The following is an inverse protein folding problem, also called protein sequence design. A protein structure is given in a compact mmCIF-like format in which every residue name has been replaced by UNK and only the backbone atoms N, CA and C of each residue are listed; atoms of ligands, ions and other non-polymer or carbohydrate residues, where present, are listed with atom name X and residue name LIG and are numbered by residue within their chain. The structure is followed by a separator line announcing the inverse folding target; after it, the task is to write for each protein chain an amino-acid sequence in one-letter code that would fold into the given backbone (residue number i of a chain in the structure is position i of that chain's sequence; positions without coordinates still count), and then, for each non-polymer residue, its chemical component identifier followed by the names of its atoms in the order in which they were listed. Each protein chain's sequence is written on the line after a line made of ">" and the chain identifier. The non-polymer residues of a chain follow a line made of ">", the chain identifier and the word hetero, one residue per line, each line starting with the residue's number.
data_IF_348483409241
#
_entry.id   IF_348483409241
#
_cell.length_a   1.000
_cell.length_b   1.000
_cell.length_c   1.000
_cell.angle_alpha   90.00
_cell.angle_beta   90.00
_cell.angle_gamma   90.00
#
_symmetry.space_group_name_H-M   'P 1'
#
loop_
_entity.id
_entity.type
_entity.pdbx_description
1 polymer ?
#
# COMPACT_ATOMS: atom_id res chain seq x y z
N UNK A 1 -9.01 -3.91 -22.79
CA UNK A 1 -9.67 -4.15 -24.71
C UNK A 1 -10.71 -2.76 -24.76
N UNK A 2 -11.58 -2.73 -23.51
CA UNK A 2 -13.02 -1.97 -24.08
C UNK A 2 -12.17 -0.43 -23.16
N UNK A 3 -11.31 -0.12 -22.37
CA UNK A 3 -10.94 1.44 -22.61
C UNK A 3 -10.47 1.97 -23.24
N UNK A 4 -9.40 0.81 -24.17
CA UNK A 4 -9.04 1.83 -25.51
C UNK A 4 -9.74 2.19 -26.68
N UNK A 5 -10.70 1.14 -26.78
CA UNK A 5 -11.93 1.21 -27.74
C UNK A 5 -12.70 2.19 -27.22
N UNK A 6 -13.27 2.98 -26.04
CA UNK A 6 -13.94 3.97 -26.07
C UNK A 6 -13.22 4.85 -25.08
N UNK A 7 -12.58 6.00 -25.39
CA UNK A 7 -11.74 6.80 -25.22
C UNK A 7 -12.56 7.64 -23.90
N UNK A 8 -13.95 7.91 -24.37
CA UNK A 8 -14.67 8.84 -23.70
C UNK A 8 -15.22 7.97 -22.30
N UNK A 9 -14.95 6.72 -22.36
CA UNK A 9 -15.43 6.11 -21.09
C UNK A 9 -14.03 6.37 -20.10
N UNK A 10 -12.59 6.64 -20.51
CA UNK A 10 -12.01 6.89 -19.55
C UNK A 10 -12.34 7.70 -18.18
N UNK A 11 -12.71 8.59 -18.48
CA UNK A 11 -12.72 9.45 -16.80
C UNK A 11 -13.59 8.93 -15.93
N UNK A 12 -15.49 8.56 -16.25
CA UNK A 12 -15.54 7.88 -15.68
C UNK A 12 -15.24 6.48 -15.21
N UNK A 13 -14.18 6.02 -15.49
CA UNK A 13 -13.39 4.68 -15.42
C UNK A 13 -12.65 4.69 -14.28
N UNK A 14 -11.65 6.34 -14.13
CA UNK A 14 -10.72 6.80 -13.86
C UNK A 14 -11.35 6.85 -12.12
N UNK A 15 -12.73 7.84 -12.12
CA UNK A 15 -13.28 8.40 -10.92
C UNK A 15 -13.52 7.01 -10.25
N UNK A 16 -14.09 5.92 -11.04
CA UNK A 16 -15.00 4.33 -10.47
C UNK A 16 -13.67 4.33 -9.26
N UNK A 17 -12.51 4.07 -10.03
CA UNK A 17 -11.05 3.23 -9.89
C UNK A 17 -10.77 4.02 -8.35
N UNK A 18 -10.73 5.20 -8.38
CA UNK A 18 -10.67 6.40 -7.19
C UNK A 18 -11.48 5.94 -6.40
N UNK A 19 -13.53 5.94 -6.16
CA UNK A 19 -14.00 5.94 -5.44
C UNK A 19 -13.72 4.33 -5.10
N UNK A 20 -13.76 3.37 -5.29
CA UNK A 20 -13.31 2.08 -5.26
C UNK A 20 -12.44 1.52 -4.38
N UNK A 21 -11.34 2.69 -4.92
CA UNK A 21 -9.69 2.72 -4.34
C UNK A 21 -10.02 3.61 -2.89
N UNK A 22 -10.42 4.48 -2.46
CA UNK A 22 -11.07 5.01 -0.96
C UNK A 22 -11.90 4.66 -0.25
N UNK A 23 -13.23 3.91 -1.16
CA UNK A 23 -14.52 3.51 -0.03
C UNK A 23 -13.64 1.82 0.30
N UNK A 24 -13.54 1.27 -0.27
CA UNK A 24 -13.12 -0.55 0.10
C UNK A 24 -12.36 -0.19 1.19
N UNK A 25 -11.16 0.20 1.66
CA UNK A 25 -10.83 0.12 2.31
C UNK A 25 -11.46 0.86 3.84
N UNK A 26 -12.16 1.95 3.70
CA UNK A 26 -12.58 2.69 4.51
C UNK A 26 -13.95 1.95 4.77
N UNK A 27 -15.07 1.60 4.19
CA UNK A 27 -16.40 0.03 4.69
C UNK A 27 -15.36 -0.84 5.50
N UNK A 28 -14.44 -1.96 4.97
CA UNK A 28 -13.99 -2.42 5.64
C UNK A 28 -13.29 -2.18 7.15
N UNK A 29 -12.86 -0.85 7.22
CA UNK A 29 -11.98 -0.40 8.27
C UNK A 29 -13.25 -0.18 9.18
N UNK A 30 -14.08 0.52 8.90
CA UNK A 30 -15.38 0.83 9.80
C UNK A 30 -16.23 -0.38 10.13
N UNK A 31 -16.40 -1.56 9.22
CA UNK A 31 -17.47 -2.18 9.76
C UNK A 31 -16.88 -3.59 10.71
N UNK A 32 -15.25 -3.53 10.57
CA UNK A 32 -14.58 -5.03 11.52
C UNK A 32 -14.26 -3.63 12.31
N UNK A 33 -14.47 -2.66 12.84
CA UNK A 33 -13.95 -1.80 13.57
C UNK A 33 -12.08 -2.10 13.89
N UNK A 34 -11.20 -2.31 12.77
CA UNK A 34 -9.87 -2.62 12.88
C UNK A 34 -9.16 -1.04 12.85
N UNK A 35 -8.24 -1.06 13.75
CA UNK A 35 -7.11 0.28 13.41
C UNK A 35 -6.83 0.19 12.16
N UNK A 36 -6.36 1.88 11.69
CA UNK A 36 -6.03 2.25 10.53
C UNK A 36 -4.69 1.36 9.90
N UNK A 37 -3.79 1.81 11.12
CA UNK A 37 -2.47 0.57 11.09
C UNK A 37 -2.20 -0.48 11.87
N UNK A 38 -1.43 -1.49 11.13
CA UNK A 38 -1.09 -2.45 11.92
C UNK A 38 0.14 -2.39 12.70
N UNK A 39 -0.83 -2.30 14.55
CA UNK A 39 -0.26 -2.34 15.48
C UNK A 39 0.57 -3.47 15.52
N UNK A 40 1.37 -3.99 15.42
CA UNK A 40 2.30 -4.75 15.80
C UNK A 40 3.20 -4.69 17.07
N UNK A 41 2.87 -5.61 17.79
CA UNK A 41 4.19 -5.62 19.01
C UNK A 41 5.05 -6.90 18.39
N UNK A 42 6.12 -6.43 17.86
CA UNK A 42 7.07 -7.02 16.84
C UNK A 42 8.15 -7.70 18.33
N UNK A 43 8.02 -7.56 19.49
CA UNK A 43 8.55 -8.56 20.72
C UNK A 43 7.17 -9.91 20.69
N UNK A 44 5.93 -9.67 19.65
CA UNK A 44 4.87 -10.69 20.08
C UNK A 44 4.78 -11.30 18.62
N UNK A 45 4.73 -10.40 17.24
CA UNK A 45 4.27 -10.47 16.24
C UNK A 45 3.97 -12.46 15.79
N UNK A 46 5.15 -13.09 15.84
CA UNK A 46 4.87 -14.49 15.76
C UNK A 46 3.91 -15.19 16.12
N UNK A 47 3.93 -15.19 17.52
CA UNK A 47 2.80 -15.29 18.21
C UNK A 47 1.55 -14.77 17.42
N UNK A 48 1.31 -13.96 17.32
CA UNK A 48 -0.09 -12.53 16.84
C UNK A 48 -0.40 -13.12 15.35
N UNK A 49 0.58 -13.01 14.64
CA UNK A 49 0.85 -13.56 13.24
C UNK A 49 0.24 -15.33 12.91
N UNK A 50 -0.15 -15.90 13.37
CA UNK A 50 -0.13 -17.30 13.78
C UNK A 50 -1.87 -17.09 14.41
N UNK A 51 -2.05 -16.73 15.30
CA UNK A 51 -3.55 -16.52 15.22
C UNK A 51 -4.51 -15.40 15.10
N UNK A 52 -3.97 -14.34 14.60
CA UNK A 52 -4.85 -13.55 14.19
C UNK A 52 -5.23 -13.49 13.14
N UNK A 53 -7.00 -13.98 13.18
CA UNK A 53 -7.70 -14.00 12.30
C UNK A 53 -7.99 -12.76 11.59
N UNK A 54 -8.01 -11.24 12.26
CA UNK A 54 -7.72 -10.09 11.43
C UNK A 54 -7.20 -9.75 10.66
N UNK A 55 -5.79 -10.30 10.79
CA UNK A 55 -4.51 -10.16 9.64
C UNK A 55 -4.71 -11.23 8.13
N UNK A 56 -5.14 -12.72 8.38
CA UNK A 56 -5.01 -13.06 7.07
C UNK A 56 -6.43 -12.68 6.43
N UNK A 57 -7.59 -12.33 7.44
CA UNK A 57 -9.03 -11.74 6.66
C UNK A 57 -9.05 -10.49 6.07
N UNK A 58 -8.47 -9.42 6.63
CA UNK A 58 -8.46 -7.91 6.65
C UNK A 58 -7.10 -7.36 5.82
N UNK A 59 -5.78 -7.65 6.52
CA UNK A 59 -4.87 -7.39 5.79
C UNK A 59 -3.86 -8.15 4.47
N UNK A 60 -3.79 -9.22 4.58
CA UNK A 60 -3.65 -9.93 3.62
C UNK A 60 -4.51 -10.03 2.11
N UNK A 61 -5.92 -9.79 2.24
CA UNK A 61 -6.30 -10.22 0.82
C UNK A 61 -6.09 -8.56 -0.62
N UNK A 62 -6.31 -8.92 -1.00
CA UNK A 62 -6.15 -7.98 -2.10
C UNK A 62 -7.05 -6.67 -2.21
N UNK A 63 -8.15 -7.01 -2.02
CA UNK A 63 -9.17 -5.79 -1.88
C UNK A 63 -9.06 -4.71 -0.78
N UNK A 64 -8.39 -5.19 0.14
CA UNK A 64 -7.58 -3.83 1.28
C UNK A 64 -6.63 -2.90 0.62
N UNK A 65 -5.94 -3.93 -0.25
CA UNK A 65 -4.86 -3.64 -1.29
C UNK A 65 -5.30 -2.73 -2.53
N UNK A 66 -6.16 -2.61 -2.90
CA UNK A 66 -6.95 -2.21 -4.17
C UNK A 66 -6.30 -0.53 -4.54
N UNK A 67 -6.28 -0.11 -3.47
CA UNK A 67 -6.09 1.03 -3.97
C UNK A 67 -4.86 1.54 -4.92
N UNK A 68 -3.64 0.43 -4.11
CA UNK A 68 -2.41 0.31 -4.84
C UNK A 68 -2.47 -0.19 -6.32
N UNK A 69 -3.31 -1.09 -6.46
CA UNK A 69 -3.48 -1.44 -7.49
C UNK A 69 -4.04 -0.68 -8.68
N UNK A 70 -5.10 0.32 -7.81
CA UNK A 70 -5.68 0.82 -9.11
C UNK A 70 -4.85 2.66 -9.57
N UNK A 71 -4.65 2.75 -8.48
CA UNK A 71 -3.19 4.26 -8.84
C UNK A 71 -2.07 3.68 -10.09
N UNK A 72 -1.91 2.20 -9.43
CA UNK A 72 -0.74 1.78 -10.81
C UNK A 72 -1.31 1.62 -12.18
N UNK A 73 -2.72 1.57 -12.66
CA UNK A 73 -3.56 1.07 -13.68
C UNK A 73 -3.64 2.97 -14.23
N UNK A 74 -3.88 3.54 -13.31
CA UNK A 74 -4.06 4.59 -13.61
C UNK A 74 -2.92 5.65 -14.20
N UNK A 75 -1.40 5.63 -13.48
CA UNK A 75 -0.59 5.70 -13.68
C UNK A 75 -0.31 5.00 -15.41
N UNK A 76 -0.40 3.77 -15.46
CA UNK A 76 -0.14 3.71 -16.77
C UNK A 76 -0.63 4.26 -17.74
N UNK A 77 -2.29 4.45 -17.71
CA UNK A 77 -2.83 5.11 -18.61
C UNK A 77 -2.30 6.49 -18.54
N UNK A 78 -2.04 7.28 -17.79
CA UNK A 78 -1.58 8.17 -17.85
C UNK A 78 -0.02 8.58 -18.85
N UNK A 79 0.42 7.92 -18.19
CA UNK A 79 1.58 7.81 -18.91
C UNK A 79 2.02 7.49 -20.73
N UNK A 80 0.99 6.55 -21.26
CA UNK A 80 0.60 6.26 -22.42
C UNK A 80 0.07 7.25 -23.26
N UNK A 81 -0.69 8.04 -22.43
CA UNK A 81 -1.17 9.89 -22.80
C UNK A 81 0.21 10.36 -23.03
N UNK A 82 0.86 10.53 -22.32
CA UNK A 82 1.94 11.41 -21.65
C UNK A 82 3.14 11.57 -22.79
N UNK A 83 3.41 9.67 -23.48
CA UNK A 83 4.15 9.90 -24.35
C UNK A 83 4.09 9.71 -25.45
N UNK A 84 3.10 9.79 -25.85
CA UNK A 84 1.99 10.14 -27.27
C UNK A 84 1.88 11.96 -27.29
N UNK A 85 2.06 13.03 -26.30
CA UNK A 85 1.75 13.97 -26.64
C UNK A 85 3.16 14.65 -26.68
N UNK A 86 3.35 16.02 -27.54
CA UNK A 86 4.31 16.64 -27.74
C UNK A 86 4.24 17.86 -26.42
N UNK A 87 3.36 17.31 -25.29
CA UNK A 87 3.46 18.55 -24.34
C UNK A 87 3.92 17.98 -23.26
N UNK A 88 5.02 17.08 -23.22
CA UNK A 88 5.35 16.78 -22.07
C UNK A 88 6.71 17.76 -21.43
N UNK A 89 7.16 18.77 -22.17
CA UNK A 89 6.90 19.93 -21.22
C UNK A 89 6.76 21.01 -20.16
N UNK A 90 5.56 21.27 -20.43
CA UNK A 90 4.36 21.27 -19.69
C UNK A 90 3.95 20.53 -18.75
N UNK A 91 3.88 18.72 -19.12
CA UNK A 91 3.39 17.61 -17.76
C UNK A 91 4.27 17.79 -17.19
N UNK A 92 5.68 17.51 -17.60
CA UNK A 92 6.72 17.78 -16.55
C UNK A 92 7.12 18.12 -15.07
N UNK A 93 6.71 19.52 -15.24
CA UNK A 93 7.44 20.24 -13.87
C UNK A 93 5.92 19.71 -13.34
N UNK A 94 4.35 20.11 -13.97
CA UNK A 94 3.30 19.31 -13.36
C UNK A 94 3.58 18.09 -12.35
N UNK A 95 3.60 16.86 -12.97
CA UNK A 95 4.10 15.66 -11.80
C UNK A 95 5.12 16.11 -11.09
N UNK A 96 6.24 16.57 -11.41
CA UNK A 96 7.30 17.11 -9.86
C UNK A 96 6.52 17.81 -8.89
N UNK A 97 5.47 18.62 -9.06
CA UNK A 97 4.78 18.88 -8.48
C UNK A 97 3.85 18.14 -7.81
N UNK A 98 2.91 17.66 -8.39
CA UNK A 98 2.25 16.22 -7.67
C UNK A 98 2.85 15.56 -6.65
N UNK A 99 3.95 15.01 -7.27
CA UNK A 99 4.76 13.90 -7.13
C UNK A 99 5.47 14.34 -5.10
N UNK A 100 5.91 16.25 -5.00
CA UNK A 100 5.97 16.59 -3.94
C UNK A 100 4.84 16.60 -3.21
N UNK A 101 3.55 17.12 -3.63
CA UNK A 101 2.62 17.04 -2.71
C UNK A 101 2.05 16.28 -2.27
N UNK A 102 2.38 14.80 -3.54
CA UNK A 102 1.70 13.50 -2.52
C UNK A 102 2.47 13.16 -1.73
N UNK A 103 3.96 13.33 -1.87
CA UNK A 103 5.17 12.70 -1.04
C UNK A 103 4.95 13.67 0.71
N UNK A 104 4.48 14.55 0.52
CA UNK A 104 4.29 15.41 1.67
C UNK A 104 2.84 14.57 2.40
N UNK A 105 1.63 14.52 1.61
CA UNK A 105 0.68 13.78 2.54
C UNK A 105 0.91 12.64 2.94
N UNK A 106 1.97 11.62 2.08
CA UNK A 106 2.12 10.39 2.13
C UNK A 106 3.16 10.36 3.78
N UNK A 107 3.77 11.55 3.81
CA UNK A 107 4.86 11.17 5.11
C UNK A 107 4.56 12.16 6.34
N UNK A 108 3.03 13.12 5.98
CA UNK A 108 2.80 13.33 7.08
C UNK A 108 1.30 12.34 7.96
N UNK A 109 0.94 11.59 6.79
CA UNK A 109 -0.40 10.29 7.16
C UNK A 109 0.47 9.32 8.05
N UNK A 110 1.81 9.08 7.51
CA UNK A 110 2.55 8.21 8.18
C UNK A 110 3.28 8.63 9.82
N UNK A 111 3.37 10.17 9.59
CA UNK A 111 4.09 10.56 11.09
C UNK A 111 2.58 10.75 11.33
N UNK A 112 1.61 11.09 10.82
CA UNK A 112 0.52 11.09 12.16
C UNK A 112 0.03 9.43 12.98
N UNK A 113 0.44 8.53 12.63
CA UNK A 113 0.01 6.97 13.02
C UNK A 113 1.26 7.22 14.10
N UNK A 114 2.59 7.81 14.35
CA UNK A 114 3.09 8.02 15.47
C UNK A 114 2.60 8.48 16.71
N UNK A 115 1.17 9.61 16.71
CA UNK A 115 0.27 10.15 17.56
C UNK A 115 -0.87 9.18 17.44
N UNK A 116 -1.22 8.47 16.70
CA UNK A 116 -2.18 7.37 16.84
C UNK A 116 -2.65 6.54 18.48
N UNK A 117 -1.55 6.51 19.10
CA UNK A 117 -1.85 5.50 20.14
C UNK A 117 -1.98 6.76 21.50
N UNK A 118 -2.13 8.38 21.20
CA UNK A 118 -2.18 9.05 22.12
C UNK A 118 -3.55 9.86 21.98
N UNK A 119 -4.30 9.41 20.84
CA UNK A 119 -5.51 10.21 20.50
C UNK A 119 -6.62 8.68 20.80
N UNK A 120 -7.51 9.32 21.89
CA UNK A 120 -8.57 8.67 22.43
C UNK A 120 -9.59 8.33 21.36
N UNK A 121 -9.20 7.64 20.51
CA UNK A 121 -10.24 6.74 19.82
C UNK A 121 -11.37 5.59 20.13
N UNK A 122 -12.53 6.52 20.25
CA UNK A 122 -13.09 5.05 19.83
C UNK A 122 -13.01 4.20 19.56
N UNK A 123 -12.48 2.77 19.51
CA UNK A 123 -12.39 1.45 18.54
C UNK A 123 -13.79 0.75 18.01
N UNK A 124 -14.97 1.24 17.69
CA UNK A 124 -16.30 0.97 17.67
C UNK A 124 -16.87 1.39 16.56
N UNK A 125 -16.37 1.33 15.26
CA UNK A 125 -16.78 1.87 14.38
C UNK A 125 -16.72 3.22 13.71
N UNK A 126 -15.34 3.80 14.34
CA UNK A 126 -14.38 4.89 14.05
C UNK A 126 -14.54 4.95 12.36
N UNK A 127 -15.34 6.08 12.23
CA UNK A 127 -15.38 7.04 11.25
C UNK A 127 -14.34 7.69 10.76
N UNK A 128 -13.47 8.19 12.04
CA UNK A 128 -12.09 8.82 11.61
C UNK A 128 -11.08 7.72 11.53
N UNK A 129 -10.80 6.29 12.18
CA UNK A 129 -9.84 5.35 11.43
C UNK A 129 -10.16 4.81 10.11
N UNK A 130 -11.56 4.76 9.47
CA UNK A 130 -11.94 4.47 8.53
C UNK A 130 -11.70 5.45 7.30
N UNK A 131 -11.37 6.94 7.78
CA UNK A 131 -11.18 7.73 6.96
C UNK A 131 -9.38 7.97 6.95
N UNK A 132 -8.97 7.70 7.84
CA UNK A 132 -7.55 7.83 7.77
C UNK A 132 -6.91 6.58 7.22
N UNK A 133 -7.25 5.46 7.48
CA UNK A 133 -6.45 4.14 7.33
C UNK A 133 -6.69 4.55 5.91
N UNK A 134 -8.16 4.32 5.19
CA UNK A 134 -7.98 4.38 3.63
C UNK A 134 -7.26 5.45 2.87
N UNK A 135 -7.44 6.64 3.37
CA UNK A 135 -6.10 7.93 2.48
C UNK A 135 -5.11 7.65 3.33
N UNK A 136 -4.16 6.75 4.45
CA UNK A 136 -3.21 6.03 4.15
C UNK A 136 -2.36 5.29 2.96
N UNK A 137 -3.65 4.35 2.88
CA UNK A 137 -3.52 3.28 1.88
C UNK A 137 -3.57 3.90 0.91
N UNK A 138 -4.28 5.20 0.33
CA UNK A 138 -4.51 5.90 -1.30
C UNK A 138 -2.88 6.47 -1.08
N UNK A 139 -2.44 6.97 0.10
CA UNK A 139 -1.58 7.86 -0.48
C UNK A 139 -0.03 6.60 -0.65
N UNK A 140 0.50 5.82 0.01
CA UNK A 140 0.98 5.10 -0.58
C UNK A 140 1.05 4.73 -2.06
N UNK A 141 -0.09 4.28 -2.43
CA UNK A 141 -0.19 3.66 -4.47
C UNK A 141 -0.42 4.46 -5.17
N UNK A 142 -0.82 6.39 -4.59
CA UNK A 142 -0.67 7.11 -5.53
C UNK A 142 1.05 7.64 -5.95
N UNK A 143 1.07 8.02 -4.08
CA UNK A 143 2.84 8.36 -4.34
C UNK A 143 3.48 7.50 -5.40
N UNK A 144 3.86 6.69 -5.36
CA UNK A 144 5.07 5.52 -5.67
C UNK A 144 4.01 5.26 -7.11
N UNK A 145 2.98 5.52 -7.28
CA UNK A 145 2.49 5.50 -8.74
C UNK A 145 3.52 6.72 -10.03
N UNK A 146 3.09 7.90 -8.60
CA UNK A 146 3.40 9.06 -9.58
C UNK A 146 4.99 9.00 -9.40
N UNK A 147 5.43 8.72 -8.62
CA UNK A 147 6.98 8.55 -8.71
C UNK A 147 7.67 7.42 -9.74
N UNK A 148 6.74 6.63 -10.14
CA UNK A 148 7.05 5.27 -11.12
C UNK A 148 7.10 6.54 -12.42
N UNK A 149 6.05 6.98 -13.14
CA UNK A 149 6.20 8.01 -13.89
C UNK A 149 7.10 9.45 -13.78
N UNK A 150 7.62 9.91 -12.94
CA UNK A 150 8.38 10.92 -13.22
C UNK A 150 9.58 10.53 -12.99
N UNK A 151 10.23 8.97 -12.90
CA UNK A 151 11.12 8.17 -12.89
C UNK A 151 11.07 7.73 -14.55
N UNK A 152 10.22 7.13 -15.04
CA UNK A 152 10.30 6.36 -16.08
C UNK A 152 10.20 8.19 -17.65
N UNK A 153 9.69 8.99 -17.25
CA UNK A 153 10.28 10.61 -17.68
C UNK A 153 11.28 11.26 -18.04
N UNK A 154 11.95 10.88 -16.60
CA UNK A 154 13.17 11.52 -16.88
C UNK A 154 14.43 10.44 -17.25
N UNK A 155 14.60 11.32 -18.29
CA UNK A 155 15.77 10.84 -19.69
C UNK A 155 17.49 10.35 -19.04
N UNK A 156 17.78 10.50 -18.49
CA UNK A 156 18.89 10.38 -17.58
C UNK A 156 19.09 10.52 -16.40
N UNK A 157 18.81 9.51 -15.67
CA UNK A 157 19.21 9.25 -14.18
C UNK A 157 20.49 8.07 -13.96
N UNK A 158 21.22 8.60 -13.13
CA UNK A 158 22.73 7.17 -12.89
C UNK A 158 21.19 6.09 -11.71
N UNK A 159 20.46 6.73 -10.86
CA UNK A 159 19.57 6.15 -10.03
C UNK A 159 18.55 4.73 -10.92
N UNK A 160 18.17 5.49 -12.26
CA UNK A 160 16.96 5.05 -12.98
C UNK A 160 17.91 3.56 -13.55
N UNK A 161 19.45 3.84 -14.30
CA UNK A 161 19.87 3.25 -14.67
C UNK A 161 20.53 1.69 -13.83
N UNK A 162 20.46 2.58 -12.71
CA UNK A 162 20.74 1.24 -12.01
C UNK A 162 19.45 -0.06 -11.46
N UNK A 163 18.22 1.02 -10.96
CA UNK A 163 16.94 0.06 -10.87
C UNK A 163 16.42 -0.76 -12.46
N UNK A 164 16.95 -0.02 -13.49
CA UNK A 164 16.22 -0.65 -14.81
C UNK A 164 17.70 -1.79 -15.28
N UNK A 165 18.60 -1.79 -14.55
CA UNK A 165 19.61 -3.11 -14.84
C UNK A 165 18.78 -4.62 -14.74
N UNK A 166 19.48 -5.35 -15.32
CA UNK A 166 18.87 -6.39 -15.49
C UNK A 166 18.90 -7.65 -14.15
N UNK A 167 20.23 -7.31 -13.49
CA UNK A 167 20.59 -7.79 -12.20
C UNK A 167 19.39 -7.71 -11.21
N UNK A 168 19.07 -6.10 -11.46
CA UNK A 168 17.87 -5.40 -10.15
C UNK A 168 16.51 -6.43 -10.53
N UNK A 169 15.89 -6.33 -11.83
CA UNK A 169 14.85 -7.28 -12.38
C UNK A 169 14.73 -8.86 -12.00
N UNK A 170 16.21 -9.15 -12.23
CA UNK A 170 16.09 -10.90 -11.52
C UNK A 170 15.84 -10.09 -9.95
N UNK A 171 16.59 -10.15 -9.41
CA UNK A 171 16.53 -9.84 -7.57
C UNK A 171 15.15 -9.15 -7.12
N UNK A 172 14.43 -8.42 -8.09
CA UNK A 172 13.77 -7.97 -7.57
C UNK A 172 12.31 -9.21 -7.79
N UNK A 173 12.67 -9.97 -8.60
CA UNK A 173 11.41 -11.04 -8.83
C UNK A 173 11.30 -12.09 -7.78
N UNK A 174 12.85 -12.36 -7.75
CA UNK A 174 13.16 -13.69 -6.51
C UNK A 174 12.88 -12.88 -5.20
N UNK A 175 13.07 -11.57 -4.69
CA UNK A 175 12.42 -10.42 -3.90
C UNK A 175 11.08 -10.68 -3.43
N UNK A 176 10.27 -10.60 -4.60
CA UNK A 176 9.12 -10.70 -4.54
C UNK A 176 8.08 -12.55 -4.14
N UNK A 177 9.29 -13.09 -4.79
CA UNK A 177 9.19 -14.99 -4.96
C UNK A 177 9.33 -15.10 -3.12
N UNK A 178 10.48 -14.45 -2.59
CA UNK A 178 10.36 -14.57 -1.28
C UNK A 178 9.61 -13.68 -0.18
N UNK A 179 9.09 -12.86 -0.71
CA UNK A 179 8.24 -12.36 -0.22
C UNK A 179 6.45 -12.90 0.19
N UNK A 180 6.16 -13.63 -1.11
CA UNK A 180 5.19 -14.46 -0.94
C UNK A 180 5.08 -15.79 -0.26
N UNK A 181 6.25 -16.37 0.00
CA UNK A 181 7.31 -17.99 0.06
C UNK A 181 7.32 -17.78 1.46
N UNK A 182 8.00 -16.48 1.62
CA UNK A 182 8.27 -16.16 3.44
C UNK A 182 7.16 -16.47 4.04
N UNK A 183 6.05 -15.75 3.99
CA UNK A 183 4.65 -16.20 4.64
C UNK A 183 4.29 -17.74 4.79
N UNK A 184 4.65 -18.33 3.66
CA UNK A 184 4.04 -19.48 3.83
C UNK A 184 4.61 -20.39 4.65
N UNK A 185 6.07 -19.94 4.85
CA UNK A 185 7.40 -20.71 5.24
C UNK A 185 6.94 -20.42 6.75
N UNK A 186 7.26 -18.68 7.26
CA UNK A 186 6.60 -18.67 8.90
C UNK A 186 5.68 -19.67 8.49
N UNK A 187 4.39 -19.96 8.23
CA UNK A 187 3.37 -20.34 9.08
C UNK A 187 3.80 -22.06 8.88
N UNK A 188 4.34 -22.58 7.92
CA UNK A 188 4.49 -24.07 8.19
C UNK A 188 5.53 -24.27 9.01
N UNK A 189 6.57 -23.29 9.18
CA UNK A 189 7.80 -24.00 10.62
C UNK A 189 6.99 -23.69 11.11
N UNK A 190 6.45 -23.09 11.54
CA UNK A 190 5.50 -22.61 13.56
C UNK A 190 4.32 -23.25 13.01
N UNK A 191 4.01 -23.67 12.23
CA UNK A 191 3.08 -24.57 13.06
C UNK A 191 2.94 -25.93 12.89
N UNK A 192 3.95 -26.47 12.73
CA UNK A 192 4.40 -27.60 13.26
C UNK A 192 5.70 -27.85 14.18
N UNK A 193 6.13 -26.32 14.99
CA UNK A 193 6.57 -26.40 16.28
C UNK A 193 5.25 -26.66 16.85
N UNK A 194 5.56 -27.49 18.53
CA UNK A 194 5.04 -27.72 19.54
C UNK A 194 5.83 -26.57 20.34
N UNK A 195 5.26 -25.15 20.80
CA UNK A 195 5.44 -24.21 21.37
C UNK A 195 5.95 -25.36 22.94
N UNK A 196 6.44 -25.03 23.48
CA UNK A 196 6.83 -25.13 24.95
C UNK A 196 5.84 -24.45 25.94
N UNK A 197 5.31 -25.11 26.97
CA UNK A 197 4.15 -24.80 27.38
C UNK A 197 4.81 -23.24 28.59
N UNK A 198 5.57 -22.91 28.48
CA UNK A 198 6.03 -21.93 29.36
C UNK A 198 6.37 -20.59 28.36
N UNK A 199 5.34 -20.28 28.14
CA UNK A 199 4.69 -19.18 27.90
C UNK A 199 4.69 -17.98 28.93
N UNK A 200 3.86 -18.76 29.89
CA UNK A 200 3.10 -18.04 31.02
C UNK A 200 4.56 -17.70 32.51
N UNK A 201 5.43 -17.79 32.57
CA UNK A 201 6.14 -17.72 33.27
C UNK A 201 7.12 -16.07 33.31
N UNK A 202 6.84 -15.53 32.04
CA UNK A 202 7.85 -14.42 32.33
C UNK A 202 6.37 -12.94 31.97
N UNK A 203 5.74 -13.27 32.57
CA UNK A 203 4.31 -12.27 32.53
C UNK A 203 4.15 -12.02 34.16
N UNK A 204 4.83 -12.84 35.35
CA UNK A 204 4.72 -12.88 36.41
C UNK A 204 5.13 -11.84 37.22
N UNK A 205 6.11 -10.94 36.70
CA UNK A 205 6.56 -10.11 37.59
C UNK A 205 6.11 -8.29 37.29
N UNK A 206 4.61 -8.35 37.62
CA UNK A 206 4.51 -6.97 38.11
C UNK A 206 5.00 -5.49 38.56
#
# INVERSE_FOLDING_TARGET
>A
MAVWKYPHMKNPFISMMILVALSTPAYVIYNTSTDATMNFDMRHALAELRTYDHFLKYYLPSHTNISSYFFGIIAAMMYMKFTRSDSQHIIKPLLKKLLTFSLVVLFSLNAFTTFLPFVNIDNKKSIFNAIFGSLLKCSWGCSYSILFIVFELKSKSRLINVLSHNLMHYLAKISYCVYIVQYSVIYGLYTNFHVPMIYGGFNMVR
#
